data_IF_184605569391
#
_entry.id   IF_184605569391
#
_cell.length_a   1.000
_cell.length_b   1.000
_cell.length_c   1.000
_cell.angle_alpha   90.00
_cell.angle_beta   90.00
_cell.angle_gamma   90.00
#
_symmetry.space_group_name_H-M   'P 1'
#
loop_
_entity.id
_entity.type
_entity.pdbx_description
1 polymer ?
#
# COMPACT_ATOMS: atom_id res chain seq x y z
N UNK A 1 34.57 -22.18 -26.91
CA UNK A 1 34.24 -22.68 -25.35
C UNK A 1 33.04 -21.68 -24.61
N UNK A 2 32.12 -21.70 -24.84
CA UNK A 2 31.24 -21.16 -23.57
C UNK A 2 31.83 -21.65 -22.42
N UNK A 3 32.41 -20.72 -22.03
CA UNK A 3 32.52 -20.40 -20.39
C UNK A 3 31.33 -20.14 -19.36
N UNK A 4 30.75 -21.19 -18.93
CA UNK A 4 29.47 -21.00 -17.83
C UNK A 4 30.09 -20.10 -16.63
N UNK A 5 29.87 -18.44 -16.55
CA UNK A 5 30.49 -17.78 -16.21
C UNK A 5 30.11 -18.02 -14.54
N UNK A 6 29.64 -18.84 -14.01
CA UNK A 6 29.27 -19.28 -12.66
C UNK A 6 28.50 -20.82 -12.79
N UNK A 7 29.06 -21.62 -11.60
CA UNK A 7 29.25 -22.81 -11.66
C UNK A 7 27.25 -23.14 -10.78
N UNK A 8 26.90 -24.41 -10.93
CA UNK A 8 25.28 -24.46 -10.64
C UNK A 8 25.43 -24.27 -9.97
N UNK A 9 25.92 -24.31 -8.61
CA UNK A 9 26.20 -23.92 -6.70
C UNK A 9 26.22 -22.76 -6.91
N UNK A 10 26.85 -22.03 -7.56
CA UNK A 10 27.25 -20.43 -7.74
C UNK A 10 26.14 -20.00 -8.12
N UNK A 11 25.13 -20.24 -8.94
CA UNK A 11 23.70 -19.92 -9.51
C UNK A 11 22.81 -20.29 -8.85
N UNK A 12 22.43 -21.06 -8.01
CA UNK A 12 21.36 -21.11 -6.87
C UNK A 12 21.49 -20.38 -5.90
N UNK A 13 22.79 -20.04 -5.56
CA UNK A 13 23.34 -19.30 -4.16
C UNK A 13 23.16 -17.90 -4.17
N UNK A 14 23.50 -17.62 -5.96
CA UNK A 14 22.77 -16.31 -6.20
C UNK A 14 21.46 -15.66 -6.15
N UNK A 15 20.83 -17.07 -7.02
CA UNK A 15 19.40 -16.87 -6.86
C UNK A 15 18.76 -16.71 -5.24
N UNK A 16 18.94 -17.21 -4.47
CA UNK A 16 18.58 -17.34 -3.20
C UNK A 16 19.38 -16.05 -2.35
N UNK A 17 19.93 -15.66 -2.71
CA UNK A 17 20.77 -14.12 -2.02
C UNK A 17 19.95 -12.86 -3.10
N UNK A 18 19.43 -12.83 -4.16
CA UNK A 18 19.05 -11.99 -5.08
C UNK A 18 17.67 -12.01 -4.37
N UNK A 19 16.83 -12.93 -4.46
CA UNK A 19 15.37 -13.31 -3.66
C UNK A 19 15.38 -12.98 -2.22
N UNK A 20 15.78 -13.29 -1.03
CA UNK A 20 16.71 -11.99 -0.09
C UNK A 20 16.77 -10.96 0.41
N UNK A 21 17.14 -10.64 -1.18
CA UNK A 21 17.55 -8.83 -0.92
C UNK A 21 16.12 -7.77 -1.57
N UNK A 22 15.53 -8.56 -2.40
CA UNK A 22 14.42 -7.99 -2.88
C UNK A 22 13.56 -8.43 -1.89
N UNK A 23 13.05 -9.71 -1.34
CA UNK A 23 12.05 -9.87 -0.44
C UNK A 23 12.00 -9.15 0.81
N UNK A 24 13.08 -8.44 1.41
CA UNK A 24 13.79 -7.64 2.43
C UNK A 24 13.19 -6.70 2.19
N UNK A 25 13.10 -5.70 0.92
CA UNK A 25 12.24 -4.63 0.44
C UNK A 25 10.60 -4.44 0.10
N UNK A 26 10.18 -5.37 -0.07
CA UNK A 26 8.81 -5.08 -0.41
C UNK A 26 8.09 -6.43 0.65
N UNK A 27 6.92 -6.02 0.89
CA UNK A 27 6.19 -6.68 2.40
C UNK A 27 4.90 -6.03 1.97
N UNK A 28 3.75 -7.23 2.05
CA UNK A 28 2.34 -6.95 2.37
C UNK A 28 2.18 -7.04 3.47
N UNK A 29 1.28 -5.90 4.35
CA UNK A 29 0.84 -6.04 5.68
C UNK A 29 -0.86 -5.75 5.64
N UNK A 30 -1.39 -5.92 7.34
CA UNK A 30 -2.77 -5.71 7.34
C UNK A 30 -2.82 -4.42 7.71
N UNK A 31 -3.49 -3.31 7.47
CA UNK A 31 -3.53 -2.15 7.51
C UNK A 31 -4.87 -2.39 8.47
N UNK A 32 -5.20 -2.17 10.32
CA UNK A 32 -6.66 -2.65 10.86
C UNK A 32 -7.05 -1.68 11.14
N UNK A 33 -6.56 0.15 11.05
CA UNK A 33 -7.28 0.92 11.29
C UNK A 33 -6.51 2.66 10.61
N UNK A 34 -7.18 3.17 10.08
CA UNK A 34 -7.04 4.19 9.48
C UNK A 34 -6.75 5.59 10.47
N UNK A 35 -6.57 4.86 11.75
CA UNK A 35 -5.77 6.54 12.82
C UNK A 35 -6.60 7.82 12.73
N UNK A 36 -7.58 7.92 11.95
CA UNK A 36 -8.83 9.03 12.12
C UNK A 36 -9.79 8.80 12.28
N UNK A 37 -10.45 10.07 13.38
CA UNK A 37 -11.85 9.90 14.02
C UNK A 37 -12.72 10.25 13.05
N UNK A 38 -14.12 9.39 13.59
CA UNK A 38 -14.95 9.22 12.24
C UNK A 38 -15.01 8.36 10.97
N UNK A 39 -13.63 7.74 10.97
CA UNK A 39 -13.01 6.63 10.23
C UNK A 39 -13.01 5.51 10.94
N UNK A 40 -13.66 4.04 10.09
CA UNK A 40 -12.73 2.93 10.67
C UNK A 40 -12.89 2.11 9.73
N UNK A 41 -11.94 0.62 9.62
CA UNK A 41 -12.30 -0.46 8.72
C UNK A 41 -13.13 -1.35 8.85
N UNK A 42 -14.06 -1.64 8.12
CA UNK A 42 -14.86 -2.75 8.37
C UNK A 42 -13.88 -4.04 8.64
N UNK A 43 -13.01 -4.34 7.46
CA UNK A 43 -12.06 -5.29 7.66
C UNK A 43 -10.51 -4.84 7.15
N UNK A 44 -9.94 -5.86 7.47
CA UNK A 44 -8.57 -5.31 7.23
C UNK A 44 -8.49 -5.11 5.76
N UNK A 45 -7.48 -3.86 5.52
CA UNK A 45 -6.94 -3.72 4.19
C UNK A 45 -5.33 -4.00 4.18
N UNK A 46 -4.51 -4.80 2.66
CA UNK A 46 -3.41 -5.16 2.61
C UNK A 46 -2.55 -4.17 1.84
N UNK A 47 -2.04 -3.20 2.54
CA UNK A 47 -0.70 -2.28 2.00
C UNK A 47 0.22 -3.09 1.58
N UNK A 48 0.72 -2.13 0.68
CA UNK A 48 2.48 -2.85 0.18
C UNK A 48 3.36 -2.00 0.95
N UNK A 49 4.65 -2.31 1.85
CA UNK A 49 5.34 -1.56 2.35
C UNK A 49 6.86 -1.75 1.42
N UNK A 50 7.28 -0.99 0.99
CA UNK A 50 8.60 -1.08 -0.08
C UNK A 50 9.95 -0.08 0.77
N UNK A 51 10.66 -0.47 0.95
CA UNK A 51 11.96 0.13 1.09
C UNK A 51 12.79 0.89 -0.42
N UNK A 52 12.69 2.37 -0.43
CA UNK A 52 13.53 2.64 -1.83
C UNK A 52 14.56 3.73 -1.07
N UNK A 53 15.80 3.14 -1.17
CA UNK A 53 17.03 3.75 -0.94
C UNK A 53 16.88 3.76 0.81
N UNK A 54 16.80 5.03 1.15
CA UNK A 54 16.25 5.26 3.01
C UNK A 54 14.98 6.02 2.93
N UNK A 55 14.07 5.52 1.94
CA UNK A 55 12.46 5.78 2.17
C UNK A 55 11.70 4.94 2.60
N UNK A 56 10.71 4.57 3.00
CA UNK A 56 9.86 3.87 2.94
C UNK A 56 8.43 4.21 2.12
N UNK A 57 8.13 3.94 1.37
CA UNK A 57 6.87 3.72 0.73
C UNK A 57 5.90 3.00 1.26
N UNK A 58 4.50 3.56 1.69
CA UNK A 58 3.80 2.24 2.29
C UNK A 58 2.26 2.68 0.98
N UNK A 59 1.91 1.84 0.33
CA UNK A 59 0.77 2.27 -0.82
C UNK A 59 -0.24 0.78 -0.46
N UNK A 60 -1.91 1.38 -1.32
CA UNK A 60 -3.06 0.39 -1.41
C UNK A 60 -2.97 1.06 -2.90
N UNK A 61 -2.81 -0.49 -3.58
CA UNK A 61 -2.77 -0.42 -4.94
C UNK A 61 -4.23 -0.24 -5.63
N UNK A 62 -5.17 -0.94 -4.79
CA UNK A 62 -6.61 -0.72 -5.22
C UNK A 62 -7.23 0.42 -5.45
N UNK A 63 -6.57 2.03 -4.62
CA UNK A 63 -6.73 3.11 -5.46
C UNK A 63 -5.86 3.94 -5.39
N UNK A 64 -4.90 3.34 -6.09
CA UNK A 64 -3.30 3.88 -6.36
C UNK A 64 -2.74 5.23 -4.76
N UNK A 65 -3.18 4.95 -4.00
CA UNK A 65 -2.93 6.14 -2.79
C UNK A 65 -1.61 5.42 -2.31
N UNK A 66 -0.68 6.36 -2.09
CA UNK A 66 0.63 5.71 -1.51
C UNK A 66 1.27 7.75 -0.81
N UNK A 67 1.99 7.05 0.46
CA UNK A 67 3.33 7.96 1.31
C UNK A 67 4.45 7.15 1.36
N UNK A 68 5.21 8.20 1.68
CA UNK A 68 6.55 7.86 1.94
C UNK A 68 7.32 8.86 2.92
N UNK A 69 7.98 8.51 3.95
CA UNK A 69 8.72 8.93 5.03
C UNK A 69 9.96 8.36 5.51
N UNK A 70 10.68 9.01 6.32
CA UNK A 70 11.74 8.15 6.89
C UNK A 70 11.88 6.84 7.45
N UNK A 71 10.09 6.85 7.83
CA UNK A 71 9.79 5.92 8.67
C UNK A 71 8.41 4.88 8.23
N UNK A 72 8.06 3.30 8.70
CA UNK A 72 7.50 2.92 8.48
C UNK A 72 5.79 3.70 8.89
N UNK A 73 6.18 4.25 10.44
CA UNK A 73 5.13 4.42 11.17
C UNK A 73 4.36 5.64 10.72
N UNK A 74 5.55 6.59 9.82
CA UNK A 74 4.87 7.89 9.36
C UNK A 74 4.99 7.68 8.12
N UNK A 75 5.10 6.67 7.42
CA UNK A 75 4.35 6.16 5.66
C UNK A 75 3.04 5.81 5.91
N UNK A 76 3.13 4.74 7.14
CA UNK A 76 1.50 4.16 7.00
C UNK A 76 0.77 5.41 7.67
N UNK A 77 1.20 6.32 8.34
CA UNK A 77 0.14 7.39 9.16
C UNK A 77 -0.10 8.06 7.77
N UNK A 78 0.98 8.70 6.95
CA UNK A 78 0.76 9.86 5.62
C UNK A 78 -0.41 8.57 4.81
N UNK A 79 -0.42 7.23 4.36
CA UNK A 79 -0.84 6.54 3.66
C UNK A 79 -2.20 6.63 4.12
N UNK A 80 -2.87 6.60 5.80
CA UNK A 80 -4.15 6.79 6.31
C UNK A 80 -4.67 7.37 5.80
N UNK A 81 -3.79 9.35 5.97
CA UNK A 81 -4.48 10.21 5.75
C UNK A 81 -4.92 10.58 4.17
N UNK A 82 -4.03 9.49 3.52
CA UNK A 82 -4.08 9.99 1.60
C UNK A 82 -5.47 9.29 1.16
N UNK A 83 -5.52 8.04 2.04
CA UNK A 83 -6.84 7.35 2.01
C UNK A 83 -8.19 8.11 2.05
N UNK A 84 -8.48 8.61 3.71
CA UNK A 84 -9.41 9.49 4.03
C UNK A 84 -9.43 10.50 3.23
N UNK A 85 -8.98 11.00 2.85
CA UNK A 85 -8.49 13.26 2.58
C UNK A 85 -9.43 11.93 1.13
N UNK A 86 -9.00 11.20 0.11
CA UNK A 86 -9.47 10.69 -1.15
C UNK A 86 -10.96 10.21 -1.10
N UNK A 87 -10.85 9.25 0.08
CA UNK A 87 -12.74 8.63 0.09
C UNK A 87 -13.76 10.09 0.49
N UNK A 88 -12.93 10.93 1.15
CA UNK A 88 -13.55 12.71 1.10
C UNK A 88 -14.06 12.89 -0.04
N UNK A 89 -13.00 13.32 -0.92
CA UNK A 89 -13.25 13.86 -1.83
C UNK A 89 -13.82 12.85 -2.69
N UNK A 90 -13.72 11.86 -2.73
CA UNK A 90 -14.56 11.14 -4.17
C UNK A 90 -16.44 10.86 -3.62
N UNK A 91 -16.65 11.04 -2.37
CA UNK A 91 -18.28 11.09 -2.01
C UNK A 91 -18.71 12.24 -2.16
N UNK A 92 -17.73 13.69 -2.09
CA UNK A 92 -18.03 14.64 -2.41
C UNK A 92 -18.77 15.16 -3.45
N UNK A 93 -17.74 14.13 -4.54
CA UNK A 93 -17.92 14.62 -5.83
C UNK A 93 -18.56 12.77 -6.89
N UNK A 94 -19.30 12.32 -5.84
CA UNK A 94 -19.92 11.27 -6.62
C UNK A 94 -20.67 11.34 -7.62
N UNK A 95 -21.53 12.18 -8.06
CA UNK A 95 -22.18 12.56 -9.28
C UNK A 95 -21.58 12.87 -10.41
N UNK A 96 -20.26 13.26 -10.27
CA UNK A 96 -19.44 13.55 -11.50
C UNK A 96 -18.13 13.30 -11.30
N UNK A 97 -18.26 11.81 -10.90
CA UNK A 97 -16.85 10.66 -10.98
C UNK A 97 -16.47 10.44 -12.50
N UNK A 98 -15.50 9.98 -13.00
CA UNK A 98 -15.32 8.88 -13.97
C UNK A 98 -15.09 7.53 -13.65
N UNK A 99 -14.65 6.70 -14.50
CA UNK A 99 -15.12 5.11 -14.34
C UNK A 99 -13.98 4.66 -13.50
N UNK A 100 -12.83 5.37 -13.12
CA UNK A 100 -11.57 4.55 -11.85
C UNK A 100 -12.24 5.36 -10.98
N UNK A 101 -12.38 6.26 -10.41
CA UNK A 101 -12.53 7.51 -9.59
C UNK A 101 -14.12 6.30 -8.73
N UNK A 102 -15.05 5.87 -9.58
CA UNK A 102 -16.04 5.15 -9.05
C UNK A 102 -15.20 3.61 -8.80
N UNK A 103 -14.80 3.56 -9.76
CA UNK A 103 -14.44 2.39 -8.65
C UNK A 103 -13.88 2.20 -7.38
N UNK A 104 -12.32 2.84 -7.16
CA UNK A 104 -12.14 3.84 -6.44
C UNK A 104 -13.12 3.96 -4.63
N UNK A 105 -14.07 4.57 -5.23
CA UNK A 105 -15.16 4.91 -4.00
C UNK A 105 -15.84 3.17 -3.87
N UNK A 106 -16.36 3.10 -4.88
CA UNK A 106 -17.12 1.68 -4.77
C UNK A 106 -16.13 0.66 -3.39
N UNK A 107 -14.75 0.61 -3.88
CA UNK A 107 -13.69 -0.06 -3.07
C UNK A 107 -14.17 0.40 -1.72
N UNK A 108 -13.84 1.33 -1.44
CA UNK A 108 -13.80 2.26 -0.15
C UNK A 108 -14.78 2.18 0.70
N UNK A 109 -15.93 2.48 -0.55
CA UNK A 109 -17.47 1.87 0.57
C UNK A 109 -17.46 0.87 1.22
N UNK A 110 -16.67 -0.60 0.24
CA UNK A 110 -17.02 -1.76 0.99
C UNK A 110 -15.95 -2.16 2.40
N UNK A 111 -15.09 -1.20 2.31
CA UNK A 111 -13.75 -1.79 3.56
C UNK A 111 -13.83 -0.19 4.69
N UNK A 112 -14.62 1.13 4.27
CA UNK A 112 -14.67 1.92 5.22
C UNK A 112 -15.34 2.23 5.62
N UNK A 113 -16.50 2.66 7.02
CA UNK A 113 -17.34 2.98 7.95
C UNK A 113 -16.86 4.18 8.64
N UNK A 114 -17.74 4.92 8.61
CA UNK A 114 -18.27 6.52 8.90
C UNK A 114 -19.27 6.45 10.30
N UNK A 115 -18.37 6.74 11.20
CA UNK A 115 -19.10 6.98 12.68
C UNK A 115 -19.87 8.37 12.45
N UNK A 116 -20.78 8.76 12.12
CA UNK A 116 -21.79 9.62 12.38
C UNK A 116 -22.04 9.75 13.76
N UNK A 117 -20.80 10.71 15.07
CA UNK A 117 -21.38 10.27 16.39
C UNK A 117 -23.59 11.04 16.35
N UNK A 118 -23.93 10.13 16.13
CA UNK A 118 -25.21 10.59 16.72
C UNK A 118 -25.76 11.03 17.96
#
# INVERSE_FOLDING_TARGET
MKTDLLTEEQYRDFSRNLIKAVGSRCRIVPLNSLKKPGYTLKRPIFITIEMDEDLIIASLDDIEAFAYADNEFEAVNGLCEEIVTLYEDLRKNQHELGILPQKWLAFLDEVIEVREDS
#
